data_IF_664360173262
#
_entry.id   IF_664360173262
#
_cell.length_a   1.000
_cell.length_b   1.000
_cell.length_c   1.000
_cell.angle_alpha   90.00
_cell.angle_beta   90.00
_cell.angle_gamma   90.00
#
_symmetry.space_group_name_H-M   'P 1'
#
loop_
_entity.id
_entity.type
_entity.pdbx_description
1 polymer ?
#
# COMPACT_ATOMS: atom_id res chain seq x y z
N UNK A 1 17.94 15.13 -9.01
CA UNK A 1 17.40 15.65 -8.29
C UNK A 1 15.41 15.23 -7.79
N UNK A 2 14.89 14.96 -6.69
CA UNK A 2 13.73 14.63 -6.77
C UNK A 2 12.78 15.84 -7.44
N UNK A 3 11.81 14.98 -8.48
CA UNK A 3 10.58 16.01 -8.87
C UNK A 3 9.74 16.09 -8.25
N UNK A 4 8.89 17.19 -7.66
CA UNK A 4 7.66 17.07 -7.10
C UNK A 4 6.88 16.78 -7.68
N UNK A 5 5.64 15.85 -7.48
CA UNK A 5 4.77 15.40 -7.62
C UNK A 5 3.29 15.92 -7.09
N UNK A 6 2.26 16.05 -7.63
CA UNK A 6 1.20 16.17 -7.24
C UNK A 6 -0.17 14.85 -6.56
N UNK A 7 -0.18 14.91 -5.58
CA UNK A 7 -0.96 14.03 -4.91
C UNK A 7 -1.86 14.13 -5.08
N UNK A 8 -2.61 12.83 -6.09
CA UNK A 8 -3.81 12.67 -6.59
C UNK A 8 -4.64 11.87 -5.72
N UNK A 9 -4.23 11.75 -4.03
CA UNK A 9 -5.09 10.99 -3.24
C UNK A 9 -6.42 11.30 -2.73
N UNK A 10 -7.20 12.76 -3.29
CA UNK A 10 -8.18 13.13 -3.29
C UNK A 10 -9.33 12.38 -4.13
N UNK A 11 -8.94 11.66 -4.57
CA UNK A 11 -9.99 10.51 -5.57
C UNK A 11 -10.14 9.21 -4.54
N UNK A 12 -9.67 9.04 -3.77
CA UNK A 12 -9.72 8.33 -2.48
C UNK A 12 -10.24 8.93 -1.35
N UNK A 13 -10.43 10.06 -0.99
CA UNK A 13 -10.61 11.02 0.51
C UNK A 13 -12.05 10.92 0.42
N UNK A 14 -12.32 11.32 1.94
CA UNK A 14 -14.23 11.10 2.09
C UNK A 14 -14.52 11.91 1.41
N UNK A 15 -16.35 12.17 1.49
CA UNK A 15 -16.77 13.34 0.59
C UNK A 15 -16.62 14.46 1.17
N UNK A 16 -16.49 14.69 3.12
CA UNK A 16 -16.65 16.18 3.14
C UNK A 16 -14.94 16.88 3.09
N UNK A 17 -14.20 15.84 2.73
CA UNK A 17 -12.36 16.16 2.79
C UNK A 17 -12.30 16.27 0.83
N UNK A 18 -13.58 15.67 0.23
CA UNK A 18 -13.05 16.31 -0.89
C UNK A 18 -13.74 17.28 -1.25
N UNK A 19 -14.92 18.21 -0.56
CA UNK A 19 -15.34 19.05 -0.72
C UNK A 19 -13.87 20.29 -0.26
N UNK A 20 -13.67 20.07 0.90
CA UNK A 20 -12.88 21.13 1.57
C UNK A 20 -11.44 21.29 0.46
N UNK A 21 -11.00 20.24 -0.20
CA UNK A 21 -9.56 20.50 -0.90
C UNK A 21 -10.11 20.91 -1.98
N UNK A 22 -11.12 20.49 -2.57
CA UNK A 22 -12.26 21.36 -3.64
C UNK A 22 -11.71 22.49 -4.01
N UNK A 23 -12.56 23.34 -2.88
CA UNK A 23 -12.59 24.61 -2.38
C UNK A 23 -11.59 25.40 -2.46
N UNK A 24 -9.98 24.34 -1.22
CA UNK A 24 -9.00 25.26 -1.34
C UNK A 24 -7.76 24.88 -2.23
N UNK A 25 -8.14 23.95 -3.64
CA UNK A 25 -7.71 24.50 -4.91
C UNK A 25 -8.62 25.54 -5.33
N UNK A 26 -9.66 25.98 -5.63
CA UNK A 26 -10.23 26.72 -6.04
C UNK A 26 -10.37 28.04 -5.58
N UNK A 27 -9.64 28.32 -4.57
CA UNK A 27 -9.12 29.62 -3.62
C UNK A 27 -7.77 29.99 -4.14
N UNK A 28 -6.98 28.87 -4.42
CA UNK A 28 -5.47 28.65 -4.32
C UNK A 28 -5.33 28.60 -6.00
N UNK A 29 -5.74 28.28 -7.12
CA UNK A 29 -5.80 28.52 -8.48
C UNK A 29 -6.51 30.24 -8.71
N UNK A 30 -7.64 30.45 -8.27
CA UNK A 30 -7.85 31.67 -8.83
C UNK A 30 -7.41 32.97 -8.98
N UNK A 31 -6.82 33.36 -9.85
CA UNK A 31 -5.78 34.33 -10.33
C UNK A 31 -4.58 34.02 -9.80
N UNK A 32 -4.24 32.75 -9.54
CA UNK A 32 -2.73 32.05 -9.94
C UNK A 32 -1.70 32.65 -10.86
N UNK A 33 -0.56 33.13 -10.62
CA UNK A 33 0.55 33.78 -11.83
C UNK A 33 0.91 33.02 -12.35
N UNK A 34 1.05 31.55 -11.88
CA UNK A 34 1.98 30.25 -11.91
C UNK A 34 1.44 29.44 -12.99
N UNK A 35 -0.55 29.83 -13.32
CA UNK A 35 -1.03 28.82 -13.88
C UNK A 35 -2.11 29.89 -14.35
N UNK A 36 -1.75 30.56 -15.61
CA UNK A 36 -2.67 31.38 -16.27
C UNK A 36 -3.81 30.72 -17.16
N UNK A 37 -3.27 29.70 -17.66
CA UNK A 37 -4.11 29.21 -18.61
C UNK A 37 -4.97 27.86 -18.18
N UNK A 38 -5.70 27.70 -16.90
CA UNK A 38 -6.06 26.50 -16.57
C UNK A 38 -7.30 25.67 -17.73
N UNK A 39 -7.11 24.31 -18.02
CA UNK A 39 -7.97 23.73 -19.40
C UNK A 39 -9.87 23.52 -18.18
N UNK A 40 -9.13 23.94 -16.94
CA UNK A 40 -11.02 23.67 -16.55
C UNK A 40 -11.04 25.07 -15.67
N UNK A 41 -12.10 25.62 -16.42
CA UNK A 41 -12.73 27.39 -15.92
C UNK A 41 -12.90 26.69 -14.24
N UNK A 42 -12.59 28.36 -13.48
CA UNK A 42 -12.75 27.92 -12.04
C UNK A 42 -14.57 28.00 -11.75
N UNK A 43 -15.26 29.13 -12.37
CA UNK A 43 -16.46 28.81 -12.49
C UNK A 43 -16.80 27.39 -13.14
N UNK A 44 -16.77 26.47 -13.75
CA UNK A 44 -17.03 24.95 -13.66
C UNK A 44 -16.80 23.98 -12.87
N UNK A 45 -15.57 24.66 -11.85
CA UNK A 45 -15.22 23.97 -10.65
C UNK A 45 -16.12 23.86 -9.70
N UNK A 46 -16.47 25.80 -9.57
CA UNK A 46 -16.94 25.70 -8.52
C UNK A 46 -18.27 25.54 -8.49
N UNK A 47 -19.12 25.74 -9.56
CA UNK A 47 -20.68 24.33 -9.79
C UNK A 47 -20.21 23.41 -9.72
N UNK A 48 -19.23 22.35 -10.12
CA UNK A 48 -19.43 21.27 -9.71
C UNK A 48 -19.08 21.09 -8.36
N UNK A 49 -18.63 21.99 -7.43
CA UNK A 49 -18.06 21.43 -5.90
C UNK A 49 -20.03 21.72 -5.14
N UNK A 50 -20.65 22.85 -5.49
CA UNK A 50 -21.95 22.82 -5.30
C UNK A 50 -22.67 22.17 -5.71
N UNK A 51 -22.79 21.39 -6.76
CA UNK A 51 -23.65 20.41 -7.65
C UNK A 51 -23.24 19.35 -6.34
N UNK A 52 -22.03 18.63 -5.95
CA UNK A 52 -21.85 17.57 -5.10
C UNK A 52 -22.13 17.86 -4.10
N UNK A 53 -21.88 18.89 -2.76
CA UNK A 53 -22.16 19.68 -1.70
C UNK A 53 -23.98 19.09 -2.08
N UNK A 54 -24.65 20.20 -2.54
CA UNK A 54 -26.03 19.43 -2.77
C UNK A 54 -26.67 18.03 -2.62
N UNK A 55 -25.77 17.51 -4.36
CA UNK A 55 -25.91 16.00 -3.82
C UNK A 55 -25.30 15.19 -2.24
N UNK A 56 -24.84 15.50 -1.95
CA UNK A 56 -24.80 15.67 -0.19
C UNK A 56 -25.84 15.68 1.03
N UNK A 57 -26.47 16.80 0.45
CA UNK A 57 -27.32 17.23 1.41
C UNK A 57 -28.82 16.21 0.89
N UNK A 58 -28.87 15.80 -0.92
CA UNK A 58 -30.06 15.22 -1.06
C UNK A 58 -29.99 13.87 -0.50
N UNK A 59 -28.39 12.78 0.11
CA UNK A 59 -28.57 12.01 0.40
C UNK A 59 -28.88 11.95 1.93
N UNK A 60 -29.81 12.96 2.67
CA UNK A 60 -30.04 12.76 4.06
C UNK A 60 -31.48 12.09 3.89
N UNK A 61 -32.20 12.51 2.51
CA UNK A 61 -33.25 11.95 2.17
C UNK A 61 -33.48 9.89 2.03
N UNK A 62 -32.48 9.70 1.45
CA UNK A 62 -32.36 8.83 1.03
C UNK A 62 -32.38 8.19 -0.44
N UNK A 63 -32.42 7.04 -0.41
CA UNK A 63 -33.36 6.32 -1.87
C UNK A 63 -32.35 6.12 -2.89
N UNK A 64 -32.24 5.19 -3.83
CA UNK A 64 -31.38 4.84 -5.06
C UNK A 64 -31.17 6.13 -6.35
N UNK A 65 -32.16 6.68 -6.48
CA UNK A 65 -31.78 7.78 -7.13
C UNK A 65 -30.97 9.18 -6.46
N UNK A 66 -30.91 9.44 -5.07
CA UNK A 66 -30.03 10.05 -4.56
C UNK A 66 -28.40 9.75 -4.80
N UNK A 67 -28.50 8.40 -4.15
CA UNK A 67 -27.39 8.18 -3.79
C UNK A 67 -26.17 7.78 -5.38
N UNK A 68 -27.11 8.05 -6.36
CA UNK A 68 -26.99 7.68 -8.07
C UNK A 68 -26.03 8.96 -8.53
N UNK A 69 -27.31 9.78 -7.86
CA UNK A 69 -26.98 11.44 -8.70
C UNK A 69 -25.66 11.93 -7.24
N UNK A 70 -25.16 11.34 -6.40
CA UNK A 70 -24.03 12.19 -5.57
C UNK A 70 -22.94 11.05 -6.13
N UNK A 71 -23.48 9.89 -6.50
CA UNK A 71 -22.24 9.16 -7.05
C UNK A 71 -21.48 9.62 -8.54
N UNK A 72 -22.60 10.60 -9.41
CA UNK A 72 -22.24 10.95 -10.53
C UNK A 72 -21.42 12.63 -10.47
N UNK A 73 -21.96 13.06 -9.57
CA UNK A 73 -21.13 14.17 -9.64
C UNK A 73 -20.20 14.12 -8.29
N UNK A 74 -19.86 13.06 -7.73
CA UNK A 74 -18.24 12.96 -7.07
C UNK A 74 -17.32 12.47 -8.42
N UNK A 75 -18.50 11.80 -9.51
CA UNK A 75 -17.53 11.42 -10.81
C UNK A 75 -16.79 12.29 -10.92
N UNK A 76 -17.76 13.41 -11.60
CA UNK A 76 -17.57 14.87 -12.24
C UNK A 76 -16.65 15.72 -11.50
N UNK A 77 -16.73 15.72 -10.01
CA UNK A 77 -15.60 16.64 -9.46
C UNK A 77 -14.53 15.86 -9.67
N UNK A 78 -14.25 14.96 -9.56
CA UNK A 78 -13.11 14.41 -9.25
C UNK A 78 -12.34 14.27 -10.66
N UNK A 79 -12.90 13.68 -12.02
CA UNK A 79 -12.75 14.09 -12.96
C UNK A 79 -11.94 15.70 -13.40
N UNK A 80 -12.64 16.70 -13.17
CA UNK A 80 -12.22 18.44 -13.05
C UNK A 80 -10.75 18.34 -12.42
N UNK A 81 -11.08 17.39 -10.95
CA UNK A 81 -9.51 17.87 -10.43
C UNK A 81 -8.64 16.87 -10.98
N UNK A 82 -8.82 15.86 -11.56
CA UNK A 82 -7.53 15.49 -12.00
C UNK A 82 -7.39 15.90 -13.28
N UNK A 83 -7.92 16.84 -13.79
CA UNK A 83 -7.67 17.57 -15.39
C UNK A 83 -6.67 18.58 -14.46
N UNK A 84 -7.07 19.38 -13.73
CA UNK A 84 -6.28 20.49 -13.10
C UNK A 84 -4.97 20.02 -12.49
N UNK A 85 -5.37 18.98 -11.79
CA UNK A 85 -3.87 18.15 -11.22
C UNK A 85 -2.85 18.16 -12.17
N UNK A 86 -3.09 17.27 -13.51
CA UNK A 86 -2.20 17.10 -14.48
C UNK A 86 -1.76 18.12 -14.72
N UNK A 87 -2.32 19.28 -15.22
CA UNK A 87 -2.14 20.74 -15.60
C UNK A 87 -1.23 21.21 -14.50
N UNK A 88 -1.03 21.28 -13.26
CA UNK A 88 -0.04 21.56 -12.44
C UNK A 88 1.14 20.82 -12.15
N UNK A 89 0.67 19.65 -12.74
CA UNK A 89 1.82 18.21 -12.12
C UNK A 89 3.36 18.90 -13.87
N UNK A 90 2.00 19.44 -15.25
CA UNK A 90 2.91 20.05 -16.59
C UNK A 90 3.39 21.06 -16.12
N UNK A 91 2.90 22.17 -15.67
CA UNK A 91 3.39 23.12 -15.83
C UNK A 91 4.33 23.37 -14.59
N UNK A 92 4.32 22.75 -13.71
CA UNK A 92 5.52 23.09 -12.46
C UNK A 92 6.66 22.36 -12.61
N UNK A 93 6.99 21.83 -13.42
CA UNK A 93 8.20 20.85 -14.33
C UNK A 93 8.83 19.91 -13.25
N UNK A 94 8.45 19.86 -12.04
CA UNK A 94 9.08 19.53 -10.44
C UNK A 94 9.58 20.44 -9.27
N UNK A 95 9.21 21.83 -9.29
CA UNK A 95 9.60 22.70 -8.39
C UNK A 95 8.26 22.53 -7.47
N UNK A 96 8.60 22.71 -6.20
CA UNK A 96 7.80 22.37 -5.52
C UNK A 96 6.65 24.12 -4.70
N UNK A 97 7.70 24.59 -5.09
CA UNK A 97 6.82 26.59 -4.88
C UNK A 97 5.43 26.52 -5.87
N UNK A 98 5.77 26.28 -7.62
CA UNK A 98 4.57 26.45 -7.67
C UNK A 98 3.19 25.37 -8.06
N UNK A 99 3.46 24.44 -7.05
CA UNK A 99 2.99 23.20 -7.02
C UNK A 99 2.19 23.27 -5.35
N UNK A 100 2.93 23.73 -4.75
CA UNK A 100 2.27 24.47 -3.39
C UNK A 100 1.27 25.50 -3.38
N UNK A 101 1.04 26.32 -4.53
CA UNK A 101 0.50 27.91 -4.41
C UNK A 101 -0.83 27.58 -5.29
N UNK A 102 -0.91 26.05 -6.06
CA UNK A 102 -1.83 25.58 -6.93
C UNK A 102 -3.03 24.96 -5.72
N UNK A 103 -2.61 24.85 -4.16
CA UNK A 103 -3.75 24.55 -3.37
C UNK A 103 -3.26 22.73 -3.12
N UNK A 104 -2.83 22.06 -4.27
CA UNK A 104 -2.47 20.81 -4.29
C UNK A 104 -1.36 20.50 -3.27
N UNK A 105 -1.38 19.19 -2.68
CA UNK A 105 -0.74 18.63 -2.09
C UNK A 105 0.58 17.81 -2.68
N UNK A 106 2.00 18.17 -2.40
CA UNK A 106 3.28 17.72 -3.20
C UNK A 106 3.19 16.33 -2.46
N UNK A 107 3.30 14.81 -3.40
CA UNK A 107 3.48 13.69 -3.06
C UNK A 107 4.79 13.26 -2.45
N UNK A 108 4.84 13.15 -1.21
CA UNK A 108 6.18 12.98 -0.49
C UNK A 108 6.42 11.38 -1.15
N UNK A 109 8.02 11.46 -1.69
CA UNK A 109 8.28 9.84 -2.17
C UNK A 109 9.00 8.91 -0.77
N UNK A 110 9.09 9.43 0.56
CA UNK A 110 8.65 8.67 1.48
C UNK A 110 8.16 7.83 2.26
N UNK A 111 7.80 6.86 1.52
CA UNK A 111 6.97 5.59 2.81
C UNK A 111 8.96 6.02 3.66
N UNK A 112 8.95 6.01 5.27
CA UNK A 112 9.44 6.01 6.09
C UNK A 112 10.56 4.37 5.72
N UNK A 113 11.62 4.26 5.42
CA UNK A 113 12.34 2.74 5.21
C UNK A 113 12.47 2.07 6.46
N UNK A 114 11.36 1.88 6.80
CA UNK A 114 11.38 0.79 8.35
C UNK A 114 12.02 -0.82 7.76
N UNK A 115 12.74 -1.29 8.72
CA UNK A 115 13.43 -2.51 8.67
C UNK A 115 12.58 -3.70 9.27
N UNK A 116 12.61 -4.46 8.19
CA UNK A 116 11.73 -5.65 8.28
C UNK A 116 12.22 -6.48 9.80
N UNK A 117 10.97 -6.69 10.78
CA UNK A 117 11.31 -7.60 11.95
C UNK A 117 11.66 -9.18 11.16
N UNK A 118 12.02 -9.39 12.18
CA UNK A 118 12.63 -11.13 12.18
C UNK A 118 10.98 -11.53 12.12
N UNK A 119 10.37 -12.77 11.10
CA UNK A 119 8.82 -13.43 11.21
C UNK A 119 8.87 -14.39 12.71
N UNK A 120 8.20 -14.21 13.56
CA UNK A 120 7.86 -15.64 14.26
C UNK A 120 7.17 -16.62 13.60
N UNK A 121 7.75 -17.62 14.30
CA UNK A 121 7.03 -19.00 14.10
C UNK A 121 5.90 -19.59 14.83
N UNK A 122 4.76 -19.11 15.12
CA UNK A 122 3.77 -19.45 15.88
C UNK A 122 3.52 -21.21 15.82
N UNK A 123 3.28 -21.75 14.77
CA UNK A 123 3.51 -22.98 14.47
C UNK A 123 4.15 -23.76 13.55
N UNK A 124 4.65 -24.55 13.37
CA UNK A 124 5.07 -25.76 12.56
C UNK A 124 4.59 -27.03 12.99
N UNK A 125 4.09 -27.64 12.05
CA UNK A 125 2.57 -29.02 12.06
C UNK A 125 3.28 -29.79 10.62
N UNK A 126 3.01 -31.15 10.77
CA UNK A 126 3.39 -32.06 9.42
C UNK A 126 1.77 -31.76 8.30
N UNK A 127 2.11 -31.73 7.19
CA UNK A 127 1.20 -31.95 5.90
C UNK A 127 0.84 -32.89 5.68
N UNK A 128 1.40 -33.31 4.33
CA UNK A 128 1.62 -35.04 3.47
C UNK A 128 3.00 -35.71 4.41
N UNK A 129 3.19 -36.52 4.41
CA UNK A 129 4.41 -37.42 4.21
C UNK A 129 5.54 -36.96 3.61
N UNK A 130 6.41 -36.46 4.37
CA UNK A 130 7.72 -35.72 3.53
C UNK A 130 7.43 -34.13 3.70
N UNK A 131 6.56 -33.82 4.58
CA UNK A 131 6.05 -31.92 4.19
C UNK A 131 5.80 -31.72 5.75
N UNK A 132 6.45 -30.32 5.64
CA UNK A 132 6.38 -29.65 6.94
C UNK A 132 5.12 -28.35 6.57
N UNK A 133 4.64 -27.43 7.33
CA UNK A 133 3.70 -26.76 6.66
C UNK A 133 4.28 -25.42 8.46
N UNK A 134 5.12 -24.13 8.14
CA UNK A 134 5.03 -23.64 8.72
C UNK A 134 3.79 -22.04 8.18
N UNK A 135 3.33 -21.80 9.57
CA UNK A 135 2.47 -20.78 9.88
C UNK A 135 3.37 -19.73 10.56
N UNK A 136 3.45 -18.20 9.99
CA UNK A 136 4.27 -17.60 10.46
C UNK A 136 3.34 -15.54 11.03
N UNK A 137 3.86 -15.56 11.53
CA UNK A 137 3.32 -13.96 11.98
C UNK A 137 3.84 -13.24 10.63
N UNK A 138 2.69 -12.60 9.94
CA UNK A 138 2.52 -11.25 8.54
C UNK A 138 3.68 -10.50 8.97
N UNK A 139 4.98 -10.29 8.10
CA UNK A 139 5.46 -9.28 8.35
C UNK A 139 4.83 -7.80 7.82
N UNK A 140 4.78 -6.41 8.33
CA UNK A 140 3.86 -5.81 7.45
C UNK A 140 5.07 -5.03 6.43
N UNK A 141 4.66 -5.15 5.26
CA UNK A 141 5.69 -4.67 4.09
C UNK A 141 6.70 -5.37 3.69
N UNK A 142 6.86 -6.75 4.14
CA UNK A 142 7.07 -8.23 3.54
C UNK A 142 6.78 -8.51 1.96
N UNK A 143 7.44 -8.87 0.92
CA UNK A 143 6.74 -9.40 -0.38
C UNK A 143 6.55 -11.05 -0.34
N UNK A 144 7.65 -12.04 0.66
CA UNK A 144 7.33 -12.68 0.21
C UNK A 144 8.29 -13.45 1.43
N UNK A 145 8.71 -14.63 1.81
CA UNK A 145 9.50 -15.28 2.93
C UNK A 145 10.01 -16.36 2.39
N UNK A 146 11.19 -16.04 2.51
CA UNK A 146 12.43 -17.10 2.19
C UNK A 146 12.59 -18.34 4.27
N UNK A 147 12.66 -19.79 3.57
CA UNK A 147 13.07 -20.40 4.84
C UNK A 147 13.98 -21.23 4.67
N UNK A 148 14.92 -21.17 5.48
CA UNK A 148 15.99 -22.46 5.51
C UNK A 148 15.56 -23.52 6.86
N UNK A 149 15.73 -24.71 6.25
CA UNK A 149 15.91 -25.96 7.46
C UNK A 149 17.29 -26.49 7.51
N UNK A 150 17.46 -27.29 8.57
CA UNK A 150 18.48 -28.13 8.57
C UNK A 150 18.02 -29.88 9.53
N UNK A 151 18.74 -30.44 9.06
CA UNK A 151 18.69 -31.94 9.59
C UNK A 151 18.95 -31.76 11.28
N UNK A 152 18.52 -32.02 12.17
CA UNK A 152 19.18 -32.21 13.62
C UNK A 152 19.42 -34.10 13.97
N UNK A 153 20.27 -34.14 13.46
CA UNK A 153 21.26 -35.21 14.00
C UNK A 153 20.84 -35.83 15.41
N UNK A 154 20.87 -37.16 15.99
CA UNK A 154 20.76 -37.76 17.02
C UNK A 154 21.60 -36.99 18.32
N UNK A 155 22.91 -36.56 17.84
CA UNK A 155 23.25 -36.07 19.06
C UNK A 155 23.18 -33.86 19.65
N UNK A 156 22.24 -34.19 18.52
CA UNK A 156 21.46 -32.99 18.99
C UNK A 156 22.44 -31.76 17.76
N UNK A 157 23.12 -31.99 17.11
CA UNK A 157 23.78 -31.55 16.15
C UNK A 157 23.16 -30.95 14.83
N UNK A 158 22.86 -29.56 14.63
CA UNK A 158 22.00 -28.71 13.39
C UNK A 158 23.26 -29.35 12.29
N UNK A 159 22.62 -29.73 11.29
CA UNK A 159 23.20 -29.88 9.90
C UNK A 159 23.75 -28.88 9.35
N UNK A 160 23.76 -29.10 7.65
CA UNK A 160 24.07 -27.46 7.35
C UNK A 160 22.49 -26.93 6.91
N UNK A 161 22.54 -25.74 6.56
CA UNK A 161 21.39 -25.40 6.26
C UNK A 161 21.35 -25.02 4.82
N UNK A 162 19.94 -26.18 4.26
CA UNK A 162 19.18 -25.69 3.01
C UNK A 162 17.97 -24.81 2.62
N UNK A 163 18.27 -24.61 1.87
CA UNK A 163 16.89 -23.06 1.54
C UNK A 163 15.89 -23.75 0.65
N UNK A 164 14.36 -23.72 1.40
CA UNK A 164 12.68 -24.10 0.11
C UNK A 164 12.89 -22.94 -0.81
N UNK A 165 12.09 -23.34 -1.30
CA UNK A 165 11.10 -22.43 -2.49
C UNK A 165 10.71 -20.90 -1.66
N UNK A 166 10.74 -19.86 -2.06
CA UNK A 166 10.34 -18.32 -1.35
C UNK A 166 8.67 -18.67 -1.35
N UNK A 167 8.08 -18.24 -0.66
CA UNK A 167 6.77 -18.21 -0.22
C UNK A 167 6.00 -17.01 -0.45
N UNK A 168 5.09 -16.04 -0.86
CA UNK A 168 4.53 -15.23 -0.48
C UNK A 168 3.19 -15.20 0.61
N UNK A 169 2.60 -16.43 0.73
CA UNK A 169 1.41 -17.04 2.16
C UNK A 169 2.90 -16.98 3.41
N UNK A 170 2.03 -16.36 4.10
CA UNK A 170 2.19 -16.15 5.66
C UNK A 170 1.82 -17.11 6.97
N UNK A 171 0.61 -18.04 6.46
CA UNK A 171 -0.39 -19.10 7.10
C UNK A 171 0.36 -20.44 6.45
N UNK A 172 0.89 -20.43 5.54
CA UNK A 172 0.97 -22.00 4.84
C UNK A 172 2.19 -22.25 3.82
N UNK A 173 3.48 -22.08 4.29
CA UNK A 173 4.71 -22.26 4.40
C UNK A 173 5.06 -23.54 3.68
N UNK A 174 4.82 -24.23 2.83
CA UNK A 174 5.46 -25.95 2.68
C UNK A 174 6.50 -26.29 2.25
N UNK A 175 7.26 -26.42 3.24
CA UNK A 175 8.49 -27.24 2.91
C UNK A 175 7.84 -28.68 2.79
N UNK A 176 9.10 -28.87 1.36
CA UNK A 176 8.59 -30.56 0.78
C UNK A 176 9.86 -30.88 0.63
N UNK A 177 9.69 -32.39 0.12
CA UNK A 177 10.89 -33.50 0.03
C UNK A 177 11.63 -33.69 1.19
N UNK A 178 11.16 -33.29 2.41
CA UNK A 178 11.65 -34.26 3.73
C UNK A 178 11.56 -35.37 4.14
N UNK A 179 12.55 -35.85 4.63
CA UNK A 179 12.68 -37.14 4.93
C UNK A 179 11.49 -37.63 6.46
N UNK A 180 10.32 -38.53 6.36
CA UNK A 180 9.84 -38.76 7.59
C UNK A 180 10.60 -39.36 8.51
N UNK A 181 10.15 -38.81 9.58
CA UNK A 181 10.70 -40.07 10.98
C UNK A 181 11.96 -38.75 11.04
N UNK A 182 12.77 -38.08 10.80
CA UNK A 182 13.99 -37.02 10.53
C UNK A 182 13.11 -35.68 11.25
N UNK A 183 13.79 -35.36 12.47
CA UNK A 183 13.94 -34.34 12.99
C UNK A 183 14.79 -32.72 12.08
N UNK A 184 13.90 -31.62 11.95
CA UNK A 184 14.53 -30.85 11.40
C UNK A 184 14.41 -29.77 12.08
N UNK A 185 15.17 -28.94 12.27
CA UNK A 185 15.24 -27.08 12.28
C UNK A 185 14.93 -26.77 11.65
N UNK A 186 13.82 -25.25 11.83
CA UNK A 186 13.68 -24.53 10.92
C UNK A 186 13.24 -23.27 11.12
N UNK A 187 13.59 -22.22 9.82
CA UNK A 187 14.32 -20.70 10.47
C UNK A 187 13.63 -19.71 9.09
N UNK A 188 12.83 -18.63 9.41
CA UNK A 188 12.36 -18.06 8.12
C UNK A 188 12.71 -16.68 8.34
N UNK A 189 12.53 -16.01 7.47
CA UNK A 189 13.15 -14.54 7.22
C UNK A 189 11.92 -14.08 6.06
N UNK A 190 11.61 -12.63 6.31
CA UNK A 190 11.12 -11.41 5.66
C UNK A 190 11.97 -11.66 4.46
N UNK A 191 11.59 -11.32 3.30
CA UNK A 191 12.15 -10.81 1.82
C UNK A 191 11.10 -9.73 1.60
N UNK A 192 12.19 -8.66 1.08
CA UNK A 192 11.31 -6.74 0.71
C UNK A 192 11.78 -5.73 1.53
N UNK A 193 10.74 -5.13 1.99
CA UNK A 193 11.48 -3.81 1.95
C UNK A 193 12.75 -2.85 1.52
N UNK A 194 12.84 -1.82 2.32
CA UNK A 194 13.98 -1.52 2.10
C UNK A 194 15.35 -2.12 1.52
N UNK A 195 15.55 -2.73 3.04
CA UNK A 195 16.45 -3.81 3.34
C UNK A 195 16.62 -5.34 2.74
N UNK A 196 16.04 -5.39 1.51
CA UNK A 196 16.34 -6.41 1.27
C UNK A 196 15.89 -7.65 1.92
N UNK A 197 16.22 -7.75 3.47
CA UNK A 197 16.02 -9.06 3.91
C UNK A 197 15.84 -8.72 5.79
N UNK A 198 15.05 -8.86 6.39
CA UNK A 198 15.03 -9.47 7.81
C UNK A 198 15.70 -10.45 8.06
N UNK A 199 15.93 -10.32 9.42
CA UNK A 199 16.98 -10.95 10.16
C UNK A 199 16.18 -12.73 10.02
N UNK A 200 16.60 -13.46 10.81
CA UNK A 200 16.23 -15.02 10.72
C UNK A 200 15.50 -15.38 11.92
N UNK A 201 14.38 -15.97 11.77
CA UNK A 201 13.80 -16.22 12.92
C UNK A 201 13.99 -17.18 14.14
N UNK A 202 13.51 -16.95 15.33
CA UNK A 202 13.98 -17.76 16.40
C UNK A 202 13.59 -19.44 15.99
N UNK A 203 15.07 -20.12 16.15
CA UNK A 203 14.90 -21.91 15.49
C UNK A 203 14.08 -22.70 16.55
N UNK A 204 12.90 -23.05 15.22
CA UNK A 204 11.92 -24.20 15.70
C UNK A 204 12.31 -25.07 15.08
N UNK A 205 11.97 -26.46 15.61
CA UNK A 205 12.30 -27.79 15.38
C UNK A 205 11.20 -28.58 15.08
N UNK A 206 10.65 -29.56 14.53
CA UNK A 206 9.81 -30.22 13.76
C UNK A 206 10.07 -31.30 13.68
N UNK A 207 9.45 -32.89 14.11
CA UNK A 207 9.96 -33.81 13.61
C UNK A 207 8.89 -34.38 12.20
N UNK A 208 9.32 -34.35 11.17
CA UNK A 208 8.88 -34.60 10.22
C UNK A 208 8.00 -36.12 10.28
N UNK A 209 6.94 -35.96 9.79
CA UNK A 209 6.29 -37.65 9.21
C UNK A 209 5.97 -37.94 8.18
#
# INVERSE_FOLDING_TARGET
MKRAKVLVGFTHAPDPVLVETARGVLKCMTGNPAFPEPPVTMLALEAAINEFSAGLAAQFQGGTMATTHKKNTRDALVALLRRLAAYVQASCNGDLAPLLSSGFQAATPSRARQPLDAPGIPRLTNGNSGQLMAKIKPVPNAKCYETRYAVVRTDGAVGPFQFSDISADSRAIALNNLTPGTLYEVQIRAVGGSTGYSGWSDPTQHRCM
#
